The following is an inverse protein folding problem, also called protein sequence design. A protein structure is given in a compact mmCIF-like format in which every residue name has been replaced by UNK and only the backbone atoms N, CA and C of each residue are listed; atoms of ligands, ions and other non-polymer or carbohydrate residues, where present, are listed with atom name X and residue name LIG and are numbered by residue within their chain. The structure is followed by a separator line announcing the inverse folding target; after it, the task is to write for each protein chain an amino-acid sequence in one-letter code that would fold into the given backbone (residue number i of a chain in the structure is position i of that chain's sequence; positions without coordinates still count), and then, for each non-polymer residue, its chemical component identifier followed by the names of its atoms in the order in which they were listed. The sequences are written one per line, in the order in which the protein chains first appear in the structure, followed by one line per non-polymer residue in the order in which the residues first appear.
data_IF_636470835032
#
_entry.id   IF_636470835032
#
_cell.length_a   1.000
_cell.length_b   1.000
_cell.length_c   1.000
_cell.angle_alpha   90.00
_cell.angle_beta   90.00
_cell.angle_gamma   90.00
#
_symmetry.space_group_name_H-M   'P 1'
#
loop_
_entity.id
_entity.type
_entity.pdbx_description
1 polymer ?
#
# COMPACT_ATOMS: atom_id res chain seq x y z
N UNK A 1 5.90 -20.74 29.82
CA UNK A 1 7.04 -20.30 28.88
C UNK A 1 8.50 -20.50 29.66
N UNK A 2 8.82 -21.38 28.71
CA UNK A 2 10.19 -21.70 29.30
C UNK A 2 11.09 -21.29 28.19
N UNK A 3 12.45 -20.55 28.70
CA UNK A 3 13.40 -20.55 27.69
C UNK A 3 15.00 -21.53 28.38
N UNK A 4 15.19 -22.32 27.36
CA UNK A 4 16.35 -22.85 27.51
C UNK A 4 17.53 -22.50 26.38
N UNK A 5 18.96 -23.12 27.27
CA UNK A 5 19.90 -22.48 26.38
C UNK A 5 20.71 -23.91 26.39
N UNK A 6 20.99 -23.94 25.06
CA UNK A 6 21.51 -25.12 24.49
C UNK A 6 23.38 -25.05 25.54
N UNK A 7 23.70 -25.84 25.92
CA UNK A 7 24.71 -26.29 26.03
C UNK A 7 25.27 -24.79 27.25
N UNK A 8 24.34 -24.08 27.39
CA UNK A 8 24.63 -22.95 29.07
C UNK A 8 25.02 -21.92 27.89
N UNK A 9 25.08 -21.81 26.97
CA UNK A 9 25.16 -20.69 25.53
C UNK A 9 24.06 -19.70 25.35
N UNK A 10 24.05 -18.50 26.37
CA UNK A 10 23.30 -17.26 26.11
C UNK A 10 22.80 -16.86 25.22
N UNK A 11 23.76 -16.80 24.30
CA UNK A 11 23.42 -16.11 23.04
C UNK A 11 22.32 -17.45 21.89
N UNK A 12 22.12 -18.37 22.16
CA UNK A 12 21.23 -19.45 21.10
C UNK A 12 20.12 -20.08 22.50
N UNK A 13 19.19 -18.76 22.49
CA UNK A 13 17.74 -19.50 23.28
C UNK A 13 16.74 -20.20 22.27
N UNK A 14 16.59 -21.17 23.35
CA UNK A 14 14.86 -21.41 22.65
C UNK A 14 13.97 -21.35 23.72
N UNK A 15 12.52 -20.84 23.07
CA UNK A 15 11.14 -20.43 23.70
C UNK A 15 10.46 -21.55 23.64
N UNK A 16 10.23 -22.26 24.65
CA UNK A 16 8.68 -23.51 24.57
C UNK A 16 7.59 -22.31 25.33
N UNK A 17 6.24 -22.11 24.36
CA UNK A 17 5.27 -21.99 25.29
C UNK A 17 4.00 -22.53 24.57
N UNK A 18 3.15 -22.33 25.90
CA UNK A 18 1.63 -22.58 25.29
C UNK A 18 0.90 -22.05 24.59
N UNK A 19 0.58 -22.41 23.60
CA UNK A 19 -0.29 -21.17 22.56
C UNK A 19 -1.75 -21.83 22.91
N UNK A 20 -3.01 -20.78 22.60
CA UNK A 20 -4.29 -21.36 22.53
C UNK A 20 -4.53 -22.33 21.53
N UNK A 21 -4.75 -23.80 22.22
CA UNK A 21 -4.80 -24.91 21.36
C UNK A 21 -5.92 -24.99 20.00
N UNK A 22 -6.81 -23.82 19.82
CA UNK A 22 -7.70 -24.25 19.32
C UNK A 22 -7.22 -23.30 17.45
N UNK A 23 -6.14 -22.71 17.62
CA UNK A 23 -5.72 -21.45 16.87
C UNK A 23 -4.44 -22.23 16.68
N UNK A 24 -3.94 -23.03 16.84
CA UNK A 24 -2.92 -23.48 16.76
C UNK A 24 -2.59 -24.27 15.25
N UNK A 25 -1.20 -23.51 14.66
CA UNK A 25 -0.92 -23.78 12.80
C UNK A 25 -0.32 -25.40 12.93
N UNK A 26 -0.97 -25.84 12.01
CA UNK A 26 -0.83 -27.35 12.04
C UNK A 26 -0.55 -27.44 10.57
N UNK A 27 0.13 -28.29 9.98
CA UNK A 27 0.52 -28.61 8.93
C UNK A 27 1.28 -27.88 7.81
N UNK A 28 2.15 -27.30 8.61
CA UNK A 28 3.47 -26.59 7.73
C UNK A 28 4.31 -27.47 6.78
N UNK A 29 4.85 -27.14 6.27
CA UNK A 29 5.87 -27.42 5.12
C UNK A 29 6.88 -27.37 6.01
N UNK A 30 8.34 -28.26 5.43
CA UNK A 30 9.58 -28.29 5.98
C UNK A 30 10.26 -26.74 5.89
N UNK A 31 10.36 -25.75 6.41
CA UNK A 31 11.01 -24.43 6.62
C UNK A 31 9.86 -23.35 6.28
N UNK A 32 8.65 -23.64 6.21
CA UNK A 32 7.45 -22.52 6.96
C UNK A 32 7.49 -22.31 8.55
N UNK A 33 7.52 -20.75 8.15
CA UNK A 33 7.31 -20.34 9.55
C UNK A 33 5.98 -19.29 9.60
N UNK A 34 5.66 -19.26 11.00
CA UNK A 34 4.12 -18.26 11.32
C UNK A 34 4.11 -17.83 13.05
N UNK A 35 3.97 -16.71 12.36
CA UNK A 35 3.71 -15.93 13.64
C UNK A 35 1.93 -16.14 13.83
N UNK A 36 1.23 -16.36 15.19
CA UNK A 36 -0.11 -16.16 14.97
C UNK A 36 -0.71 -15.83 16.35
N UNK A 37 -1.97 -15.50 16.32
CA UNK A 37 -2.86 -14.77 18.19
C UNK A 37 -3.81 -15.90 18.49
N UNK A 38 -4.41 -15.77 19.24
CA UNK A 38 -5.69 -16.60 19.59
C UNK A 38 -7.04 -15.79 18.69
N UNK A 39 -7.04 -14.73 17.74
CA UNK A 39 -8.11 -14.26 17.52
C UNK A 39 -7.90 -14.47 16.08
N UNK A 40 -7.06 -15.67 15.27
CA UNK A 40 -6.91 -16.06 14.05
C UNK A 40 -5.78 -14.73 13.24
N UNK A 41 -5.14 -13.89 13.73
CA UNK A 41 -4.55 -13.14 12.42
C UNK A 41 -2.85 -14.11 12.80
N UNK A 42 -2.45 -13.96 11.77
CA UNK A 42 -1.12 -14.69 11.72
C UNK A 42 -0.15 -13.51 10.55
N UNK A 43 1.11 -14.30 10.39
CA UNK A 43 1.89 -13.68 9.62
C UNK A 43 2.66 -15.39 9.23
N UNK A 44 2.63 -15.97 7.76
CA UNK A 44 3.24 -16.76 7.34
C UNK A 44 4.35 -16.41 6.42
N UNK A 45 5.22 -17.17 6.77
CA UNK A 45 6.95 -16.98 5.89
C UNK A 45 6.44 -18.65 5.16
N UNK A 46 6.45 -18.35 3.65
CA UNK A 46 6.47 -19.56 2.88
C UNK A 46 7.59 -19.29 2.21
N UNK A 47 7.75 -21.27 1.48
CA UNK A 47 9.03 -20.83 0.11
C UNK A 47 8.26 -19.53 -0.98
N UNK A 48 7.03 -19.62 -1.19
CA UNK A 48 6.64 -19.35 -2.46
C UNK A 48 6.31 -17.27 -2.38
N UNK A 49 6.43 -16.99 -0.37
CA UNK A 49 5.72 -15.66 -0.23
C UNK A 49 5.34 -15.35 1.02
N UNK A 50 5.42 -14.37 1.56
CA UNK A 50 4.92 -13.96 2.86
C UNK A 50 3.21 -13.60 2.48
N UNK A 51 2.29 -14.27 3.99
CA UNK A 51 0.82 -13.80 4.15
C UNK A 51 0.88 -12.97 4.95
N UNK A 52 -0.19 -12.09 5.43
CA UNK A 52 -0.36 -11.11 6.36
C UNK A 52 -1.77 -11.18 6.23
N UNK A 53 -2.65 -11.35 7.15
CA UNK A 53 -3.87 -12.13 7.49
C UNK A 53 -4.36 -11.57 9.03
N UNK A 54 -5.30 -10.28 8.70
CA UNK A 54 -5.36 -9.75 9.98
C UNK A 54 -6.74 -10.21 10.25
N UNK A 55 -7.23 -11.27 9.79
CA UNK A 55 -8.99 -12.29 9.97
C UNK A 55 -9.83 -11.14 10.22
N UNK A 56 -9.95 -10.28 9.57
CA UNK A 56 -10.87 -8.79 9.32
C UNK A 56 -10.59 -7.73 10.63
N UNK A 57 -10.00 -7.76 10.60
CA UNK A 57 -9.50 -6.80 12.06
C UNK A 57 -7.79 -5.68 11.04
N UNK A 58 -8.46 -4.83 11.90
CA UNK A 58 -7.52 -3.05 10.94
C UNK A 58 -6.25 -3.76 11.22
N UNK A 59 -5.09 -3.29 10.20
CA UNK A 59 -3.92 -3.43 10.22
C UNK A 59 -3.15 -1.85 10.34
N UNK A 60 -2.47 -1.51 11.31
CA UNK A 60 -1.63 -0.09 11.45
C UNK A 60 -0.04 -0.25 11.20
N UNK A 61 0.26 0.69 10.26
CA UNK A 61 1.89 0.77 10.52
C UNK A 61 2.20 2.28 10.98
N UNK A 62 2.45 2.25 12.53
CA UNK A 62 2.64 3.26 13.24
C UNK A 62 4.07 3.98 13.32
N UNK A 63 4.24 5.22 14.17
CA UNK A 63 5.56 5.20 14.60
C UNK A 63 6.86 5.13 13.37
N UNK A 64 6.11 5.30 12.14
CA UNK A 64 7.41 5.12 11.30
C UNK A 64 8.01 6.69 10.99
N UNK A 65 9.45 6.87 10.18
CA UNK A 65 9.51 7.89 9.93
C UNK A 65 9.69 8.02 8.56
N UNK A 66 9.96 6.69 7.61
CA UNK A 66 10.09 6.01 6.34
C UNK A 66 9.16 4.73 6.02
N UNK A 67 8.50 4.60 5.06
CA UNK A 67 8.30 3.14 4.88
C UNK A 67 8.73 2.85 3.13
N UNK A 68 9.35 2.12 3.01
CA UNK A 68 9.48 1.93 1.73
C UNK A 68 9.37 0.93 1.22
N UNK A 69 7.87 0.46 0.01
CA UNK A 69 8.56 -0.38 -0.46
C UNK A 69 8.30 -0.92 -1.82
N UNK A 70 9.33 -1.64 -2.09
CA UNK A 70 10.36 -2.01 -3.54
C UNK A 70 9.33 -3.88 -3.79
N UNK A 71 9.14 -3.21 -5.02
CA UNK A 71 8.39 -4.48 -5.82
C UNK A 71 9.49 -4.13 -7.57
N UNK A 72 9.71 -5.63 -7.88
CA UNK A 72 9.90 -5.56 -9.23
C UNK A 72 9.32 -5.72 -10.17
N UNK A 73 7.85 -5.57 -10.08
CA UNK A 73 6.78 -6.15 -11.17
C UNK A 73 5.61 -5.18 -10.57
N UNK A 74 5.07 -5.13 -9.61
CA UNK A 74 3.63 -4.07 -9.42
C UNK A 74 3.05 -4.00 -7.69
N UNK A 75 2.73 -2.87 -7.43
CA UNK A 75 1.95 -3.13 -6.14
C UNK A 75 0.42 -2.87 -5.93
N UNK A 76 -0.27 -3.34 -5.96
CA UNK A 76 -1.56 -3.39 -6.08
C UNK A 76 -2.68 -3.02 -4.86
N UNK A 77 -3.08 -2.58 -4.69
CA UNK A 77 -4.08 -1.78 -3.61
C UNK A 77 -5.53 -1.95 -4.04
N UNK A 78 -6.11 -3.32 -3.60
CA UNK A 78 -7.45 -3.36 -3.81
C UNK A 78 -8.55 -2.83 -2.73
N UNK A 79 -8.75 -1.88 -2.90
CA UNK A 79 -9.95 -0.75 -1.69
C UNK A 79 -10.78 0.55 -2.41
N UNK A 80 -11.70 0.26 -1.53
CA UNK A 80 -12.64 1.49 -2.46
C UNK A 80 -12.25 2.78 -2.28
N UNK A 81 -11.38 2.90 -1.62
CA UNK A 81 -10.77 4.62 -0.72
C UNK A 81 -9.18 4.13 -0.66
N UNK A 82 -8.48 5.01 -1.23
CA UNK A 82 -7.47 5.05 -0.79
C UNK A 82 -7.10 6.45 -0.52
N UNK A 83 -6.62 7.02 0.58
CA UNK A 83 -6.99 8.46 1.62
C UNK A 83 -5.00 8.93 1.90
N UNK A 84 -4.77 10.12 0.57
CA UNK A 84 -3.89 10.69 1.30
C UNK A 84 -3.96 11.60 2.27
N UNK A 85 -3.45 12.21 2.81
CA UNK A 85 -3.32 13.45 3.54
C UNK A 85 -2.06 14.38 2.93
N UNK A 86 -1.38 13.91 2.58
CA UNK A 86 -0.05 14.61 1.90
C UNK A 86 -0.05 14.81 0.00
N UNK A 87 0.90 14.68 -0.43
CA UNK A 87 0.98 15.26 -2.30
C UNK A 87 1.08 13.61 -2.17
N UNK A 88 0.89 12.93 -3.44
CA UNK A 88 1.13 11.98 -4.67
C UNK A 88 2.20 12.52 -5.86
N UNK A 89 3.24 12.08 -5.54
CA UNK A 89 4.48 11.90 -7.38
C UNK A 89 4.50 10.65 -7.67
N UNK A 90 3.70 10.67 -9.06
CA UNK A 90 4.13 9.42 -9.37
C UNK A 90 5.34 9.46 -10.74
N UNK A 91 5.86 8.75 -10.65
CA UNK A 91 7.10 8.35 -11.50
C UNK A 91 8.23 9.30 -11.11
N UNK A 92 8.55 9.15 -9.39
CA UNK A 92 9.31 10.10 -8.60
C UNK A 92 10.66 9.70 -9.19
N UNK A 93 12.02 10.73 -8.87
CA UNK A 93 13.06 10.98 -9.16
C UNK A 93 12.87 11.79 -10.81
N UNK A 94 12.19 11.18 -11.37
CA UNK A 94 12.13 11.73 -12.89
C UNK A 94 11.46 12.99 -13.12
N UNK A 95 10.02 12.47 -12.48
CA UNK A 95 8.98 13.64 -12.13
C UNK A 95 9.32 14.35 -10.68
N UNK A 96 9.02 15.28 -10.45
CA UNK A 96 8.32 16.45 -9.06
C UNK A 96 7.22 16.92 -8.96
N UNK A 97 6.38 16.69 -9.61
CA UNK A 97 4.96 17.44 -9.92
C UNK A 97 3.96 16.54 -9.43
N UNK A 98 3.28 17.46 -7.93
CA UNK A 98 2.39 16.45 -7.58
C UNK A 98 0.74 16.02 -8.57
N UNK A 99 0.29 15.16 -8.36
CA UNK A 99 -1.36 15.26 -9.07
C UNK A 99 -2.18 16.02 -7.99
N UNK A 100 -1.49 16.33 -6.99
CA UNK A 100 -2.23 17.91 -6.70
C UNK A 100 -2.60 18.90 -7.31
N UNK A 101 -0.97 19.41 -7.96
CA UNK A 101 -0.27 20.29 -8.86
C UNK A 101 -1.45 20.42 -9.94
N UNK A 102 -0.83 19.27 -10.63
CA UNK A 102 -1.50 18.79 -12.02
C UNK A 102 -2.77 18.87 -12.50
N UNK A 103 -3.58 18.98 -11.05
CA UNK A 103 -5.17 19.15 -11.15
C UNK A 103 -5.42 20.28 -11.00
N UNK A 104 -4.67 21.42 -9.87
CA UNK A 104 -4.74 22.60 -9.51
C UNK A 104 -4.35 23.06 -11.13
N UNK A 105 -3.72 22.86 -12.04
CA UNK A 105 -2.68 23.84 -13.34
C UNK A 105 -4.35 23.31 -14.12
N UNK A 106 -4.44 22.11 -14.05
CA UNK A 106 -5.81 21.63 -15.24
C UNK A 106 -7.05 22.37 -14.68
N UNK A 107 -7.13 22.39 -13.20
CA UNK A 107 -8.85 23.76 -13.21
C UNK A 107 -8.89 24.51 -13.62
N UNK A 108 -7.39 25.62 -13.35
CA UNK A 108 -7.29 26.62 -13.65
C UNK A 108 -6.83 27.00 -15.01
N UNK A 109 -6.55 26.49 -16.02
CA UNK A 109 -5.77 26.56 -17.28
C UNK A 109 -6.93 27.20 -17.91
N UNK A 110 -6.59 28.25 -18.77
CA UNK A 110 -7.54 28.63 -20.11
C UNK A 110 -6.75 28.22 -21.52
N UNK A 111 -7.72 28.65 -22.21
CA UNK A 111 -7.36 28.50 -23.65
C UNK A 111 -7.50 29.92 -24.43
N UNK A 112 -6.03 30.28 -25.38
CA UNK A 112 -5.86 31.42 -25.98
C UNK A 112 -6.85 31.04 -27.38
N UNK A 113 -8.04 31.51 -27.87
CA UNK A 113 -8.70 31.95 -29.03
C UNK A 113 -8.26 32.79 -29.84
N UNK A 114 -7.80 32.39 -30.98
CA UNK A 114 -7.34 33.31 -32.05
C UNK A 114 -8.40 33.72 -33.13
N UNK A 115 -7.80 34.29 -34.15
CA UNK A 115 -8.51 34.60 -34.97
C UNK A 115 -10.23 35.12 -34.97
N UNK A 116 -10.41 35.86 -33.80
CA UNK A 116 -12.25 36.05 -33.09
C UNK A 116 -12.28 37.93 -33.72
N UNK A 117 -13.55 37.78 -34.02
CA UNK A 117 -13.73 39.41 -34.13
C UNK A 117 -14.37 39.75 -32.27
N UNK A 118 -13.97 41.31 -31.84
CA UNK A 118 -14.24 41.34 -30.72
C UNK A 118 -15.38 41.86 -30.59
N UNK A 119 -16.27 41.39 -28.97
CA UNK A 119 -17.51 41.66 -28.99
C UNK A 119 -17.65 41.74 -27.31
N UNK A 120 -19.31 41.88 -26.55
CA UNK A 120 -19.54 41.63 -25.51
C UNK A 120 -20.45 40.27 -24.98
N UNK A 121 -20.27 39.50 -26.01
CA UNK A 121 -21.44 38.02 -25.39
C UNK A 121 -20.11 37.58 -25.12
N UNK A 122 -20.85 36.51 -23.38
CA UNK A 122 -20.27 35.20 -23.55
C UNK A 122 -20.64 33.96 -23.88
N UNK A 123 -19.70 33.45 -24.26
CA UNK A 123 -20.45 32.25 -25.24
C UNK A 123 -19.41 30.69 -24.01
N UNK A 124 -20.01 29.92 -24.18
CA UNK A 124 -19.15 28.58 -23.52
C UNK A 124 -18.99 27.79 -24.74
N UNK A 125 -17.83 26.73 -24.71
CA UNK A 125 -17.60 26.27 -25.80
C UNK A 125 -18.32 24.58 -25.78
N UNK A 126 -18.24 24.18 -26.44
CA UNK A 126 -18.38 22.92 -26.68
C UNK A 126 -17.74 21.92 -25.69
N UNK A 127 -17.91 20.88 -25.59
CA UNK A 127 -17.06 19.48 -25.24
C UNK A 127 -15.94 19.33 -25.84
N UNK A 128 -14.64 18.66 -25.71
CA UNK A 128 -13.70 18.28 -26.65
C UNK A 128 -14.29 16.85 -27.24
N UNK A 129 -13.97 17.49 -28.73
CA UNK A 129 -14.79 16.31 -29.84
C UNK A 129 -14.41 14.79 -29.71
N UNK A 130 -13.45 14.37 -28.74
CA UNK A 130 -12.87 13.46 -28.68
C UNK A 130 -13.34 12.46 -27.82
N UNK A 131 -14.31 11.60 -27.18
CA UNK A 131 -14.81 10.39 -26.42
C UNK A 131 -13.44 9.39 -26.64
N UNK A 132 -12.69 9.33 -25.34
CA UNK A 132 -11.45 8.23 -25.67
C UNK A 132 -12.27 6.67 -25.44
N UNK A 133 -11.92 5.98 -26.37
CA UNK A 133 -12.85 4.80 -26.78
C UNK A 133 -13.31 3.94 -28.14
N UNK A 134 -12.02 4.11 -29.11
CA UNK A 134 -12.52 3.23 -30.18
C UNK A 134 -11.46 2.26 -30.48
#
# INVERSE_FOLDING_TARGET
MVIAFLGGDRSSGVIIASNHQAHRQSGLNTGETVIYSQWGQLVKLTETGITIDAAGQPVDVVNSTIVTITASQEVMVKTPVLKCTGDIIDNCESNTATLKQLREAYNGHDHQVKNIEGGNNTVDSEKPSNPVGG
#
